data_IF_609404398540
#
_entry.id   IF_609404398540
#
_cell.length_a   1.000
_cell.length_b   1.000
_cell.length_c   1.000
_cell.angle_alpha   90.00
_cell.angle_beta   90.00
_cell.angle_gamma   90.00
#
_symmetry.space_group_name_H-M   'P 1'
#
loop_
_entity.id
_entity.type
_entity.pdbx_description
1 polymer ?
#
# COMPACT_ATOMS: atom_id res chain seq x y z
N UNK A 1 3.64 10.76 -13.42
CA UNK A 1 4.32 9.74 -13.87
C UNK A 1 4.66 8.21 -13.15
N UNK A 2 3.38 8.65 -11.98
CA UNK A 2 3.93 7.10 -10.96
C UNK A 2 2.60 6.28 -11.58
N UNK A 3 2.01 6.00 -12.40
CA UNK A 3 1.07 5.03 -12.63
C UNK A 3 1.36 3.36 -12.68
N UNK A 4 2.46 3.89 -14.00
CA UNK A 4 3.42 2.78 -14.50
C UNK A 4 4.17 1.99 -13.36
N UNK A 5 4.96 2.82 -12.36
CA UNK A 5 5.60 1.98 -11.49
C UNK A 5 5.18 0.69 -11.05
N UNK A 6 4.01 1.28 -10.41
CA UNK A 6 3.22 0.68 -9.45
C UNK A 6 2.84 -0.42 -10.22
N UNK A 7 2.04 -0.47 -11.45
CA UNK A 7 1.05 -1.46 -12.08
C UNK A 7 2.61 -2.76 -12.30
N UNK A 8 3.66 -2.19 -12.80
CA UNK A 8 4.71 -3.25 -12.97
C UNK A 8 5.57 -4.07 -11.94
N UNK A 9 5.10 -3.14 -10.63
CA UNK A 9 5.32 -4.40 -9.80
C UNK A 9 4.25 -5.21 -9.52
N UNK A 10 2.91 -5.11 -9.03
CA UNK A 10 1.91 -5.61 -9.04
C UNK A 10 2.33 -6.79 -10.36
N UNK A 11 1.98 -6.41 -11.30
CA UNK A 11 2.32 -7.49 -12.72
C UNK A 11 3.34 -8.61 -12.19
N UNK A 12 4.93 -7.81 -11.56
CA UNK A 12 5.85 -8.84 -11.54
C UNK A 12 5.84 -10.21 -10.23
N UNK A 13 4.53 -9.28 -9.15
CA UNK A 13 3.62 -10.40 -7.93
C UNK A 13 2.89 -11.11 -8.45
N UNK A 14 2.03 -10.63 -9.12
CA UNK A 14 1.37 -11.29 -9.56
C UNK A 14 1.83 -12.70 -10.42
N UNK A 15 2.37 -12.40 -11.28
CA UNK A 15 3.74 -13.78 -12.27
C UNK A 15 4.40 -14.43 -11.27
N UNK A 16 4.90 -13.88 -10.24
CA UNK A 16 5.89 -15.04 -9.16
C UNK A 16 4.65 -15.74 -8.35
N UNK A 17 3.59 -15.12 -7.88
CA UNK A 17 2.78 -16.14 -7.18
C UNK A 17 1.72 -17.14 -7.89
N UNK A 18 1.57 -16.71 -8.78
CA UNK A 18 1.26 -17.57 -9.89
C UNK A 18 2.23 -18.71 -10.66
N UNK A 19 3.70 -18.30 -10.60
CA UNK A 19 4.25 -19.59 -11.21
C UNK A 19 4.86 -20.24 -9.49
N UNK A 20 4.71 -20.19 -8.74
CA UNK A 20 4.81 -20.56 -7.04
C UNK A 20 3.26 -21.61 -6.77
N UNK A 21 2.42 -21.07 -7.45
CA UNK A 21 0.93 -22.10 -7.22
C UNK A 21 0.98 -23.13 -8.56
N UNK A 22 1.48 -23.05 -9.40
CA UNK A 22 2.01 -23.92 -10.49
C UNK A 22 3.16 -24.99 -9.96
N UNK A 23 3.90 -24.83 -9.66
CA UNK A 23 4.69 -25.63 -8.94
C UNK A 23 4.20 -26.28 -7.82
N UNK A 24 3.47 -25.81 -6.92
CA UNK A 24 2.89 -26.56 -5.95
C UNK A 24 2.08 -27.38 -6.49
N UNK A 25 1.07 -27.31 -7.31
CA UNK A 25 0.07 -27.93 -7.73
C UNK A 25 0.35 -29.45 -8.63
N UNK A 26 2.03 -28.84 -9.02
CA UNK A 26 2.93 -29.66 -9.47
C UNK A 26 2.84 -30.84 -8.54
N UNK A 27 3.74 -30.19 -7.74
CA UNK A 27 3.91 -31.45 -6.60
C UNK A 27 2.97 -32.00 -6.04
N UNK A 28 1.34 -31.07 -6.35
CA UNK A 28 0.57 -32.23 -5.50
C UNK A 28 0.09 -33.26 -6.42
N UNK A 29 0.13 -33.16 -7.43
CA UNK A 29 -0.34 -33.90 -8.57
C UNK A 29 1.15 -35.15 -8.81
N UNK A 30 1.85 -34.95 -8.39
CA UNK A 30 3.10 -35.95 -8.25
C UNK A 30 3.25 -36.87 -6.75
N UNK A 31 2.48 -35.90 -5.75
CA UNK A 31 3.18 -36.53 -4.49
C UNK A 31 1.37 -37.70 -4.25
N UNK A 32 0.35 -36.79 -4.82
CA UNK A 32 -0.71 -37.02 -4.20
C UNK A 32 -0.75 -36.74 -2.77
N UNK A 33 -0.58 -35.51 -2.19
CA UNK A 33 -0.62 -34.98 -1.12
C UNK A 33 -1.41 -34.00 -1.21
N UNK A 34 -2.54 -34.38 -0.40
CA UNK A 34 -4.07 -33.34 0.37
C UNK A 34 -2.93 -31.75 0.66
N UNK A 35 -2.22 -31.97 1.64
CA UNK A 35 -1.37 -30.43 2.19
C UNK A 35 -1.22 -29.77 1.18
N UNK A 36 -0.06 -30.48 0.31
CA UNK A 36 0.12 -30.12 -1.15
C UNK A 36 -0.77 -29.37 -1.72
N UNK A 37 -1.89 -29.87 -2.37
CA UNK A 37 -3.00 -29.18 -3.23
C UNK A 37 -3.56 -28.47 -2.43
N UNK A 38 -3.36 -28.46 -0.95
CA UNK A 38 -4.11 -26.97 -0.23
C UNK A 38 -3.37 -25.59 -0.35
N UNK A 39 -1.91 -26.40 -0.13
CA UNK A 39 -0.96 -24.85 -0.40
C UNK A 39 -1.17 -24.59 -1.84
N UNK A 40 -1.06 -25.26 -3.23
CA UNK A 40 -1.39 -24.66 -3.84
C UNK A 40 -2.89 -24.02 -4.12
N UNK A 41 -3.60 -24.48 -3.83
CA UNK A 41 -4.57 -23.67 -3.39
C UNK A 41 -4.65 -21.81 -2.90
N UNK A 42 -3.89 -22.21 -1.63
CA UNK A 42 -3.38 -20.87 -0.65
C UNK A 42 -2.37 -19.92 -1.51
N UNK A 43 -1.78 -20.40 -2.57
CA UNK A 43 -0.75 -19.58 -3.47
C UNK A 43 -1.66 -18.66 -4.63
N UNK A 44 -3.00 -19.68 -4.70
CA UNK A 44 -3.76 -18.66 -5.80
C UNK A 44 -4.33 -17.83 -5.51
N UNK A 45 -4.89 -17.87 -3.53
CA UNK A 45 -5.94 -16.74 -2.73
C UNK A 45 -4.71 -15.78 -2.65
N UNK A 46 -3.54 -15.62 -2.56
CA UNK A 46 -2.61 -14.76 -2.49
C UNK A 46 -2.36 -14.15 -3.68
N UNK A 47 -2.39 -14.49 -4.99
CA UNK A 47 -2.81 -14.28 -6.08
C UNK A 47 -3.29 -13.22 -6.62
N UNK A 48 -4.86 -13.27 -5.30
CA UNK A 48 -5.49 -12.20 -5.21
C UNK A 48 -5.11 -11.14 -5.12
N UNK A 49 -4.06 -11.27 -3.84
CA UNK A 49 -4.07 -9.84 -3.62
C UNK A 49 -3.61 -8.32 -4.38
N UNK A 50 -2.85 -9.12 -5.58
CA UNK A 50 -1.92 -8.41 -6.77
C UNK A 50 -3.88 -7.96 -7.79
N UNK A 51 -4.94 -9.09 -8.05
CA UNK A 51 -5.93 -8.53 -8.93
C UNK A 51 -6.69 -7.40 -7.97
N UNK A 52 -6.76 -7.59 -6.62
CA UNK A 52 -7.20 -6.84 -5.94
C UNK A 52 -6.60 -5.40 -5.81
N UNK A 53 -5.41 -5.18 -6.18
CA UNK A 53 -4.55 -4.17 -5.77
C UNK A 53 -5.24 -3.70 -7.49
N UNK A 54 -5.18 -4.19 -9.12
CA UNK A 54 -5.32 -4.01 -10.30
C UNK A 54 -6.63 -3.38 -10.65
N UNK A 55 -7.52 -4.08 -9.57
CA UNK A 55 -8.89 -3.63 -9.60
C UNK A 55 -9.23 -1.91 -9.23
N UNK A 56 -8.45 -2.30 -8.04
CA UNK A 56 -8.45 -1.00 -7.23
C UNK A 56 -7.81 0.56 -8.03
N UNK A 57 -6.95 0.15 -8.66
CA UNK A 57 -6.16 1.18 -9.61
C UNK A 57 -7.58 1.32 -10.72
N UNK A 58 -7.60 0.33 -11.82
CA UNK A 58 -9.06 0.17 -12.58
C UNK A 58 -10.38 1.28 -11.67
N UNK A 59 -10.24 0.87 -10.92
CA UNK A 59 -11.83 1.53 -10.25
C UNK A 59 -11.70 2.89 -10.00
N UNK A 60 -10.34 3.52 -9.50
CA UNK A 60 -10.18 4.80 -8.99
C UNK A 60 -9.93 5.53 -10.18
N UNK A 61 -9.68 5.24 -11.48
CA UNK A 61 -9.57 6.27 -13.12
C UNK A 61 -11.19 6.30 -13.27
N UNK A 62 -12.36 5.82 -12.27
CA UNK A 62 -12.93 6.66 -12.98
C UNK A 62 -13.57 7.50 -12.33
N UNK A 63 -14.42 8.45 -13.84
CA UNK A 63 -14.68 9.84 -13.33
C UNK A 63 -15.15 9.96 -12.58
N UNK A 64 -15.52 11.19 -11.89
CA UNK A 64 -16.72 11.38 -10.96
C UNK A 64 -18.41 11.72 -11.71
N UNK A 65 -19.04 11.41 -10.31
CA UNK A 65 -20.32 11.20 -10.47
C UNK A 65 -21.15 12.00 -9.55
N UNK A 66 -22.17 12.17 -9.43
CA UNK A 66 -23.13 13.66 -8.57
C UNK A 66 -22.97 12.28 -7.05
N UNK A 67 -23.30 11.22 -7.06
CA UNK A 67 -23.00 10.50 -6.31
C UNK A 67 -21.15 10.41 -5.46
N UNK A 68 -20.53 10.67 -6.11
CA UNK A 68 -18.84 10.53 -5.68
C UNK A 68 -18.37 12.16 -6.71
N UNK A 69 -18.46 13.23 -6.29
CA UNK A 69 -18.05 14.23 -6.74
C UNK A 69 -17.00 14.60 -6.96
N UNK A 70 -15.92 14.08 -6.19
CA UNK A 70 -14.59 14.26 -5.97
C UNK A 70 -14.07 13.00 -6.45
N UNK A 71 -14.59 11.99 -7.24
CA UNK A 71 -14.53 11.03 -8.25
C UNK A 71 -13.65 9.82 -7.40
N UNK A 72 -12.96 8.77 -7.89
CA UNK A 72 -12.97 7.41 -7.04
C UNK A 72 -11.95 7.24 -6.75
N UNK A 73 -10.82 8.27 -6.92
CA UNK A 73 -9.43 7.66 -6.14
C UNK A 73 -8.74 7.26 -5.05
N UNK A 74 -10.38 7.28 -3.96
CA UNK A 74 -9.71 6.22 -2.60
C UNK A 74 -10.21 4.99 -2.70
N UNK A 75 -10.72 4.50 -3.87
CA UNK A 75 -10.88 2.77 -4.60
C UNK A 75 -9.45 2.94 -4.14
N UNK A 76 -8.46 3.01 -4.56
CA UNK A 76 -6.49 2.66 -4.42
C UNK A 76 -6.81 2.14 -2.97
N UNK A 77 -7.10 2.85 -2.27
CA UNK A 77 -6.52 2.70 -0.31
C UNK A 77 -7.73 1.62 -0.08
N UNK A 78 -9.45 1.68 -0.21
CA UNK A 78 -9.74 0.68 0.02
C UNK A 78 -9.59 -0.72 -0.66
N UNK A 79 -9.40 -1.10 -1.57
CA UNK A 79 -8.61 -2.02 -1.80
C UNK A 79 -7.44 -2.65 -1.47
N UNK A 80 -6.40 -2.02 -1.35
CA UNK A 80 -4.83 -1.60 -0.11
C UNK A 80 -5.66 -2.45 1.53
N UNK A 81 -6.79 -1.81 1.96
CA UNK A 81 -6.91 -2.10 3.44
C UNK A 81 -7.59 -3.36 3.32
N UNK A 82 -8.41 -3.72 1.79
CA UNK A 82 -9.25 -5.04 1.69
C UNK A 82 -7.92 -6.22 1.66
N UNK A 83 -6.78 -6.36 1.06
CA UNK A 83 -5.82 -6.68 0.81
C UNK A 83 -5.01 -6.59 2.27
N UNK A 84 -5.11 -6.05 3.12
CA UNK A 84 -4.04 -5.77 4.55
C UNK A 84 -4.82 -6.21 5.66
N UNK A 85 -6.30 -6.47 5.72
CA UNK A 85 -7.41 -7.21 6.75
C UNK A 85 -7.27 -8.52 6.29
N UNK A 86 -8.29 -8.38 4.85
CA UNK A 86 -8.94 -9.73 4.88
C UNK A 86 -7.88 -10.65 4.37
N UNK A 87 -6.94 -11.10 3.00
CA UNK A 87 -6.36 -11.33 2.78
C UNK A 87 -5.28 -11.92 3.57
N UNK A 88 -4.29 -11.21 4.16
CA UNK A 88 -3.53 -11.34 5.39
C UNK A 88 -3.63 -11.48 6.64
N UNK A 89 -5.08 -10.94 6.88
CA UNK A 89 -5.49 -11.81 8.19
C UNK A 89 -6.11 -13.63 8.45
N UNK A 90 -6.97 -13.51 7.48
CA UNK A 90 -7.32 -14.97 7.00
C UNK A 90 -5.92 -15.81 6.45
N UNK A 91 -4.45 -15.43 6.05
CA UNK A 91 -3.94 -16.27 5.70
C UNK A 91 -3.10 -16.21 6.94
N UNK A 92 -2.84 -15.39 7.99
CA UNK A 92 -2.44 -15.85 9.65
C UNK A 92 -3.18 -16.36 10.31
N UNK A 93 -4.18 -16.32 9.98
CA UNK A 93 -5.79 -17.68 10.81
C UNK A 93 -5.12 -18.71 10.20
N UNK A 94 -5.30 -19.05 8.92
CA UNK A 94 -4.93 -20.39 8.49
C UNK A 94 -3.51 -20.93 8.88
N UNK A 95 -2.56 -20.36 8.74
CA UNK A 95 -1.50 -20.83 9.17
C UNK A 95 -1.02 -21.03 10.63
N UNK A 96 -1.38 -20.52 11.49
CA UNK A 96 -1.95 -20.70 13.05
C UNK A 96 -2.99 -21.58 13.19
N UNK A 97 -3.79 -22.33 12.41
CA UNK A 97 -4.68 -23.00 12.80
C UNK A 97 -3.88 -24.13 11.56
N UNK A 98 -3.12 -24.34 10.99
CA UNK A 98 -2.64 -25.28 10.38
C UNK A 98 -1.33 -25.49 10.82
N UNK A 99 -0.68 -24.87 11.70
CA UNK A 99 0.27 -24.94 12.90
C UNK A 99 0.22 -26.00 14.24
N UNK A 100 -1.44 -25.64 14.58
CA UNK A 100 -1.67 -25.63 16.18
C UNK A 100 -2.21 -27.57 15.68
N UNK A 101 -2.86 -27.60 14.10
CA UNK A 101 -3.32 -28.76 13.86
C UNK A 101 -2.18 -29.50 13.82
N UNK A 102 -1.40 -29.62 13.12
CA UNK A 102 0.01 -29.93 13.00
C UNK A 102 0.81 -30.31 14.21
N UNK A 103 0.45 -29.31 15.55
CA UNK A 103 1.10 -29.90 16.58
C UNK A 103 0.32 -31.06 17.05
N UNK A 104 -0.99 -31.02 17.16
CA UNK A 104 -1.84 -32.04 17.63
C UNK A 104 -2.05 -33.00 16.93
N UNK A 105 -1.52 -33.17 15.92
CA UNK A 105 -1.50 -34.58 14.84
C UNK A 105 -0.23 -34.30 14.17
N UNK A 106 0.83 -34.63 14.51
CA UNK A 106 2.03 -35.18 14.09
C UNK A 106 2.27 -36.22 12.87
N UNK A 107 2.02 -35.93 11.94
CA UNK A 107 2.62 -36.93 10.88
C UNK A 107 3.58 -36.76 10.32
N UNK A 108 4.57 -37.39 9.92
CA UNK A 108 5.49 -37.43 9.49
C UNK A 108 5.67 -36.77 7.79
N UNK A 109 6.68 -35.96 7.49
CA UNK A 109 7.13 -35.96 5.66
C UNK A 109 6.53 -36.33 5.27
N UNK A 110 5.95 -37.05 4.15
CA UNK A 110 5.76 -38.49 3.31
C UNK A 110 6.80 -37.66 2.02
N UNK A 111 6.95 -36.72 1.82
CA UNK A 111 8.00 -36.51 0.44
C UNK A 111 8.47 -35.16 0.72
N UNK A 112 9.76 -35.05 1.29
CA UNK A 112 10.25 -33.27 1.67
C UNK A 112 11.36 -33.28 0.52
N UNK A 113 11.68 -34.45 -0.52
CA UNK A 113 12.24 -33.36 -1.35
C UNK A 113 11.41 -32.97 -2.48
N UNK A 114 10.17 -33.08 -2.52
CA UNK A 114 9.39 -32.26 -2.99
C UNK A 114 9.18 -30.83 -2.32
N UNK A 115 9.36 -31.04 -1.65
CA UNK A 115 9.00 -29.68 -0.27
C UNK A 115 10.17 -29.11 -0.78
N UNK A 116 11.39 -29.40 -0.47
CA UNK A 116 12.72 -28.48 -0.93
C UNK A 116 12.35 -28.11 -2.14
N UNK A 117 12.22 -28.95 -3.16
CA UNK A 117 12.38 -28.22 -4.30
C UNK A 117 11.41 -27.68 -4.49
N UNK A 118 10.17 -27.28 -3.83
CA UNK A 118 9.15 -25.95 -4.15
C UNK A 118 9.47 -25.00 -3.53
N UNK A 119 10.11 -25.00 -2.66
CA UNK A 119 10.54 -24.09 -1.31
C UNK A 119 11.35 -22.91 -2.18
N UNK A 120 12.77 -23.69 -2.97
CA UNK A 120 13.81 -22.93 -3.28
C UNK A 120 13.12 -22.39 -4.54
N UNK A 121 12.12 -23.36 -5.32
CA UNK A 121 11.80 -22.58 -6.48
C UNK A 121 11.00 -20.87 -6.36
N UNK A 122 10.57 -21.08 -5.11
CA UNK A 122 9.50 -20.44 -4.60
C UNK A 122 10.27 -19.29 -3.80
N UNK A 123 11.61 -19.66 -3.57
CA UNK A 123 12.63 -17.83 -3.05
C UNK A 123 13.44 -17.43 -3.75
N UNK A 124 13.20 -18.48 -5.28
CA UNK A 124 13.90 -17.74 -6.20
C UNK A 124 12.98 -16.72 -7.20
N UNK A 125 11.70 -17.06 -7.09
CA UNK A 125 9.97 -16.64 -7.71
C UNK A 125 10.28 -15.69 -7.22
N UNK A 126 10.21 -15.45 -5.95
CA UNK A 126 9.87 -14.27 -4.92
C UNK A 126 11.22 -13.14 -4.82
N UNK A 127 12.35 -13.74 -4.67
CA UNK A 127 13.52 -12.85 -5.22
C UNK A 127 13.41 -11.94 -6.39
N UNK A 128 12.87 -12.44 -7.15
CA UNK A 128 13.05 -11.70 -8.44
C UNK A 128 11.71 -10.60 -8.30
N UNK A 129 10.74 -11.08 -7.96
CA UNK A 129 9.43 -10.44 -7.53
C UNK A 129 9.88 -9.56 -6.32
N UNK A 130 10.35 -9.88 -5.63
CA UNK A 130 10.81 -8.28 -4.56
C UNK A 130 12.17 -7.28 -5.44
N UNK A 131 13.09 -7.92 -6.06
CA UNK A 131 13.86 -7.21 -6.83
C UNK A 131 13.01 -6.26 -7.90
N UNK A 132 11.71 -6.53 -8.26
CA UNK A 132 11.50 -5.92 -8.97
C UNK A 132 10.43 -4.63 -8.14
N UNK A 133 10.00 -5.08 -7.03
CA UNK A 133 9.10 -3.96 -6.85
C UNK A 133 9.88 -2.97 -5.65
N UNK A 134 11.58 -3.18 -5.57
CA UNK A 134 12.17 -2.47 -4.82
C UNK A 134 13.01 -1.27 -5.78
N UNK A 135 13.17 -1.73 -7.06
CA UNK A 135 13.09 -1.14 -8.43
C UNK A 135 12.71 -0.06 -8.17
N UNK A 136 10.78 -0.35 -8.40
CA UNK A 136 10.20 0.26 -8.88
C UNK A 136 9.96 1.35 -7.36
N UNK A 137 10.13 0.95 -6.61
CA UNK A 137 10.26 1.70 -5.31
C UNK A 137 11.11 2.71 -5.15
N UNK A 138 12.21 2.27 -5.43
CA UNK A 138 13.40 3.19 -5.61
C UNK A 138 13.29 4.38 -6.70
N UNK A 139 12.59 4.11 -7.36
CA UNK A 139 12.74 5.50 -8.87
C UNK A 139 11.32 6.22 -7.60
N UNK A 140 10.58 6.09 -6.86
CA UNK A 140 9.66 6.69 -6.35
C UNK A 140 10.00 7.44 -4.63
N UNK A 141 11.10 6.24 -4.76
CA UNK A 141 11.44 6.58 -2.56
C UNK A 141 12.44 8.04 -2.97
N UNK A 142 13.39 8.41 -3.83
CA UNK A 142 14.64 8.50 -3.38
C UNK A 142 15.64 9.06 -3.09
N UNK A 143 15.56 9.59 -1.91
CA UNK A 143 16.75 9.35 -0.99
C UNK A 143 16.09 9.07 0.57
N UNK A 144 14.64 8.94 0.71
CA UNK A 144 14.08 8.50 2.02
C UNK A 144 14.49 7.01 2.16
N UNK A 145 14.62 6.37 3.83
CA UNK A 145 14.73 5.21 4.16
C UNK A 145 13.45 4.37 4.03
N UNK A 146 13.89 3.11 3.92
CA UNK A 146 13.12 2.50 3.80
C UNK A 146 11.39 2.55 4.53
N UNK A 147 11.06 2.68 5.68
CA UNK A 147 10.87 2.69 7.16
C UNK A 147 9.76 3.81 6.64
N UNK A 148 10.30 4.97 6.18
CA UNK A 148 9.97 6.37 6.21
C UNK A 148 9.72 6.46 5.03
N UNK A 149 9.30 5.95 3.85
CA UNK A 149 8.63 5.61 2.34
C UNK A 149 7.34 4.77 2.80
N UNK A 150 6.99 3.14 3.85
CA UNK A 150 6.29 2.61 3.91
C UNK A 150 5.23 3.37 4.68
N UNK A 151 5.58 4.44 5.77
CA UNK A 151 5.15 5.31 6.66
C UNK A 151 4.32 6.35 5.43
N UNK A 152 5.02 7.00 5.12
CA UNK A 152 4.64 8.44 4.41
C UNK A 152 4.52 8.00 2.68
N UNK A 153 4.08 6.78 2.17
CA UNK A 153 3.92 6.54 0.74
C UNK A 153 1.95 7.30 1.19
N UNK A 154 1.61 7.96 0.27
CA UNK A 154 0.31 8.35 -0.41
C UNK A 154 -0.35 7.06 -1.21
N UNK A 155 0.55 6.52 -1.86
CA UNK A 155 0.64 5.11 -3.11
C UNK A 155 0.51 4.11 -1.96
N UNK A 156 -0.44 3.48 -1.80
CA UNK A 156 -0.41 1.88 -0.87
C UNK A 156 0.05 1.18 -1.57
N UNK A 157 0.55 0.85 -2.91
CA UNK A 157 0.13 -0.49 -3.54
C UNK A 157 1.73 -1.00 -3.41
N UNK A 158 2.50 0.22 -3.85
CA UNK A 158 4.28 -0.38 -3.87
C UNK A 158 4.67 -0.70 -2.09
N UNK A 159 4.23 0.10 -1.18
CA UNK A 159 4.29 -0.61 0.33
C UNK A 159 3.65 -1.63 0.74
N UNK A 160 2.32 -2.31 0.39
CA UNK A 160 1.97 -3.06 0.42
C UNK A 160 2.65 -4.49 -0.22
N UNK A 161 3.48 -4.24 -1.79
CA UNK A 161 3.83 -5.44 -2.48
C UNK A 161 5.25 -5.84 -1.28
N UNK A 162 5.76 -4.50 -1.05
CA UNK A 162 7.05 -4.63 -0.53
C UNK A 162 7.24 -5.55 0.91
N UNK A 163 6.02 -5.42 1.67
CA UNK A 163 5.84 -5.60 3.09
C UNK A 163 5.17 -6.97 2.75
N UNK A 164 4.23 -7.19 1.64
CA UNK A 164 4.29 -8.82 1.23
C UNK A 164 4.70 -9.66 0.83
N UNK A 165 6.28 -8.86 -0.45
CA UNK A 165 7.21 -9.66 -0.92
C UNK A 165 8.34 -10.19 -0.05
N UNK A 166 8.18 -9.50 1.07
CA UNK A 166 9.42 -9.64 2.08
C UNK A 166 9.01 -10.40 3.02
N UNK A 167 7.49 -10.41 3.44
CA UNK A 167 6.71 -11.16 4.15
C UNK A 167 6.92 -13.18 3.48
N UNK A 168 6.89 -13.21 2.62
CA UNK A 168 7.08 -14.27 1.53
C UNK A 168 8.04 -14.55 1.59
N UNK A 169 9.19 -13.70 1.91
CA UNK A 169 10.41 -14.62 1.55
C UNK A 169 10.98 -14.74 2.65
N UNK A 170 10.62 -13.79 4.18
CA UNK A 170 11.05 -14.66 5.75
C UNK A 170 9.96 -15.63 5.96
N UNK A 171 9.06 -15.74 5.25
CA UNK A 171 7.98 -17.31 5.56
C UNK A 171 8.57 -18.00 4.83
N UNK A 172 8.87 -18.00 3.93
CA UNK A 172 10.24 -19.18 3.03
C UNK A 172 11.13 -19.85 3.93
N UNK A 173 11.69 -18.84 4.33
CA UNK A 173 12.63 -18.71 5.55
C UNK A 173 12.58 -19.68 6.40
N UNK A 174 11.55 -19.30 6.91
CA UNK A 174 10.59 -20.41 8.10
C UNK A 174 10.30 -22.01 7.89
N UNK A 175 9.76 -21.64 6.76
CA UNK A 175 9.02 -22.71 6.50
C UNK A 175 10.52 -23.68 6.14
N UNK A 176 11.43 -23.17 5.38
CA UNK A 176 12.78 -24.31 4.94
C UNK A 176 13.44 -24.13 6.16
N UNK A 177 13.60 -23.36 7.13
CA UNK A 177 13.81 -24.14 8.58
C UNK A 177 12.90 -25.40 9.31
N UNK A 178 11.64 -25.27 9.19
CA UNK A 178 10.67 -26.09 10.17
C UNK A 178 11.22 -27.64 9.42
N UNK A 179 10.64 -27.26 7.87
CA UNK A 179 11.03 -28.95 6.98
C UNK A 179 12.56 -29.53 7.43
N UNK A 180 13.79 -28.20 7.13
CA UNK A 180 15.02 -29.00 7.87
C UNK A 180 15.14 -29.63 8.26
N UNK A 181 14.53 -29.15 9.72
CA UNK A 181 15.00 -29.33 11.50
C UNK A 181 14.00 -30.84 11.43
N UNK A 182 12.78 -31.08 10.40
CA UNK A 182 11.90 -31.98 10.87
C UNK A 182 12.16 -33.42 10.22
N UNK A 183 13.06 -32.91 8.97
CA UNK A 183 13.84 -33.90 8.37
C UNK A 183 15.33 -34.02 9.00
N UNK A 184 16.01 -33.58 9.44
CA UNK A 184 17.52 -34.25 10.23
C UNK A 184 16.56 -34.64 11.59
N UNK A 185 15.88 -33.70 12.37
CA UNK A 185 15.77 -34.21 13.60
C UNK A 185 14.71 -35.86 13.96
N UNK A 186 14.16 -35.72 12.66
CA UNK A 186 13.14 -36.72 12.48
C UNK A 186 11.77 -36.67 13.29
N UNK A 187 11.81 -35.34 13.76
CA UNK A 187 10.49 -35.00 14.51
C UNK A 187 9.69 -33.66 13.93
N UNK A 188 8.68 -34.13 13.70
CA UNK A 188 7.61 -33.19 12.21
C UNK A 188 6.93 -32.02 13.07
N UNK A 189 7.35 -31.93 14.31
CA UNK A 189 6.68 -30.65 15.56
C UNK A 189 7.32 -29.66 14.84
N UNK A 190 8.78 -29.57 14.10
CA UNK A 190 9.40 -28.57 13.58
C UNK A 190 9.26 -28.18 12.48
N UNK A 191 7.71 -28.70 11.58
CA UNK A 191 7.22 -28.51 10.63
C UNK A 191 6.22 -27.37 11.04
N UNK A 192 5.55 -27.76 11.93
CA UNK A 192 4.30 -27.10 12.83
C UNK A 192 4.58 -25.80 13.20
N UNK A 193 5.95 -26.07 14.38
CA UNK A 193 6.57 -24.55 14.33
C UNK A 193 7.13 -23.74 13.54
N UNK A 194 7.53 -24.26 12.30
CA UNK A 194 7.95 -23.26 11.22
C UNK A 194 6.66 -22.33 10.11
N UNK A 195 5.10 -23.15 10.87
CA UNK A 195 4.03 -23.17 9.84
C UNK A 195 3.68 -22.11 11.20
N UNK A 196 3.40 -22.26 12.05
CA UNK A 196 3.12 -20.99 13.54
C UNK A 196 4.14 -19.32 13.20
N UNK A 197 5.65 -19.81 12.60
CA UNK A 197 6.14 -18.50 12.55
C UNK A 197 5.64 -17.99 11.83
N UNK A 198 5.27 -18.54 10.95
CA UNK A 198 4.45 -18.04 9.13
C UNK A 198 3.10 -17.29 9.78
N UNK A 199 2.40 -17.82 10.38
CA UNK A 199 1.11 -17.16 10.90
C UNK A 199 1.02 -15.70 12.06
N UNK A 200 2.02 -15.82 12.48
CA UNK A 200 2.31 -14.99 13.64
C UNK A 200 3.31 -13.93 12.66
N UNK A 201 4.11 -13.82 11.68
CA UNK A 201 4.60 -13.19 10.64
C UNK A 201 3.43 -12.40 9.94
N UNK A 202 2.70 -12.99 9.42
CA UNK A 202 1.33 -12.35 8.54
C UNK A 202 0.71 -11.99 9.58
N UNK A 203 0.18 -11.98 10.52
CA UNK A 203 -0.62 -11.57 12.10
C UNK A 203 0.38 -9.69 12.05
N UNK A 204 1.58 -9.72 11.87
CA UNK A 204 2.07 -8.67 12.36
C UNK A 204 2.21 -7.92 11.16
N UNK A 205 2.40 -8.47 10.04
CA UNK A 205 2.59 -7.75 8.68
C UNK A 205 0.89 -7.11 8.32
N UNK A 206 -0.13 -7.98 8.66
CA UNK A 206 -1.91 -7.15 8.42
C UNK A 206 -2.00 -6.57 9.22
N UNK A 207 -1.13 -6.31 11.04
CA UNK A 207 -1.28 -5.37 11.65
C UNK A 207 -0.64 -4.08 11.23
N UNK A 208 0.73 -4.17 10.57
CA UNK A 208 1.34 -3.04 9.92
C UNK A 208 0.62 -2.35 9.03
N UNK A 209 0.39 -3.21 7.44
CA UNK A 209 -0.81 -2.42 6.83
C UNK A 209 -1.76 -2.06 6.80
N UNK A 210 -2.52 -2.71 7.94
CA UNK A 210 -3.97 -2.25 8.23
C UNK A 210 -4.03 -0.46 8.76
N UNK A 211 -2.83 -0.50 9.67
CA UNK A 211 -2.93 0.84 10.52
C UNK A 211 -2.06 1.56 9.50
N UNK A 212 -1.59 1.60 8.71
CA UNK A 212 -0.84 2.88 7.71
C UNK A 212 -1.98 2.68 6.50
N UNK A 213 -2.81 1.78 5.78
CA UNK A 213 -3.60 2.27 4.78
C UNK A 213 -4.91 2.67 5.53
N UNK A 214 -5.49 2.21 7.18
CA UNK A 214 -6.32 3.02 7.51
C UNK A 214 -6.44 4.19 7.50
N UNK A 215 -5.40 5.04 8.14
CA UNK A 215 -5.27 6.34 7.85
C UNK A 215 -5.30 7.24 6.80
N UNK A 216 -5.11 6.75 5.46
CA UNK A 216 -5.27 6.71 3.72
C UNK A 216 -6.43 6.77 3.57
N UNK A 217 -7.34 6.16 4.30
CA UNK A 217 -8.78 5.67 3.75
C UNK A 217 -9.39 6.65 4.74
N UNK A 218 -9.46 7.30 6.02
CA UNK A 218 -10.21 8.27 6.87
C UNK A 218 -9.41 9.87 6.12
N UNK A 219 -8.58 9.78 5.65
CA UNK A 219 -8.05 11.11 4.95
C UNK A 219 -6.78 11.55 5.64
N UNK A 220 -5.48 11.70 4.68
CA UNK A 220 -4.70 12.15 5.26
C UNK A 220 -4.45 13.57 4.74
N UNK A 221 -3.59 14.68 4.99
CA UNK A 221 -2.59 16.02 4.81
C UNK A 221 -1.87 15.51 3.48
N UNK A 222 -1.34 16.92 2.76
CA UNK A 222 -0.27 16.73 2.56
C UNK A 222 0.88 16.86 3.09
N UNK A 223 1.99 16.11 2.71
CA UNK A 223 3.03 16.41 3.60
C UNK A 223 3.75 17.55 3.67
N UNK A 224 4.34 17.86 4.59
CA UNK A 224 5.19 19.59 5.22
C UNK A 224 5.48 20.10 4.15
N UNK A 225 6.29 19.30 3.29
CA UNK A 225 6.74 19.96 2.32
C UNK A 225 6.15 20.02 0.79
N UNK A 226 5.20 19.18 0.62
CA UNK A 226 4.26 19.72 -0.03
C UNK A 226 3.12 20.88 0.48
N UNK A 227 2.98 20.93 1.61
CA UNK A 227 2.34 21.98 2.15
C UNK A 227 2.83 23.16 1.94
N UNK A 228 4.00 23.48 2.27
CA UNK A 228 5.22 24.51 2.21
C UNK A 228 5.12 24.48 0.85
N UNK A 229 5.11 24.25 0.20
CA UNK A 229 4.90 24.29 -1.72
C UNK A 229 3.97 25.24 -1.93
N UNK A 230 2.46 24.77 -1.43
CA UNK A 230 1.00 25.45 -1.63
C UNK A 230 1.22 26.43 -0.74
N UNK A 231 1.69 26.77 0.51
CA UNK A 231 2.43 27.85 1.01
C UNK A 231 2.83 28.99 0.33
N UNK A 232 4.26 28.61 -0.32
CA UNK A 232 4.44 29.95 -0.91
C UNK A 232 4.29 30.36 -2.12
N UNK A 233 3.60 29.20 -2.76
CA UNK A 233 2.62 29.50 -3.90
C UNK A 233 1.41 30.74 -3.62
N UNK A 234 0.90 30.30 -2.77
CA UNK A 234 0.02 31.28 -2.28
C UNK A 234 0.36 32.70 -1.59
N UNK A 235 1.35 32.66 -1.06
CA UNK A 235 1.77 34.00 -0.36
C UNK A 235 2.62 34.58 -1.17
N UNK A 236 2.84 34.07 -2.43
CA UNK A 236 3.99 34.86 -3.83
C UNK A 236 2.72 35.81 -4.38
N UNK A 237 1.66 35.71 -4.14
CA UNK A 237 0.53 36.39 -4.70
C UNK A 237 0.59 37.63 -4.57
N UNK A 238 0.37 38.77 -5.01
CA UNK A 238 0.40 39.87 -4.72
C UNK A 238 -1.14 40.53 -4.05
N UNK A 239 -1.78 39.51 -4.11
CA UNK A 239 -3.31 39.76 -3.93
C UNK A 239 -3.20 38.82 -2.03
N UNK A 240 -2.72 38.34 -2.37
CA UNK A 240 -2.81 37.60 -0.77
C UNK A 240 -1.55 38.17 0.23
N UNK A 241 -2.29 38.62 0.79
CA UNK A 241 -1.70 39.51 2.47
C UNK A 241 -0.77 37.97 3.21
N UNK A 242 -2.17 37.18 3.65
CA UNK A 242 -1.19 35.68 4.50
C UNK A 242 -2.52 34.81 3.96
N UNK A 243 -2.11 33.82 4.51
CA UNK A 243 -3.11 32.40 4.88
C UNK A 243 -3.51 32.65 6.24
N UNK A 244 -4.62 32.64 6.32
CA UNK A 244 -5.65 32.81 7.36
C UNK A 244 -5.66 31.13 8.52
N UNK A 245 -6.00 30.09 7.04
CA UNK A 245 -5.34 28.75 7.83
C UNK A 245 -5.54 28.23 6.48
N UNK A 246 -5.32 26.24 6.15
CA UNK A 246 -5.50 25.40 5.30
C UNK A 246 -5.37 24.53 5.47
N UNK A 247 -6.53 23.25 5.00
CA UNK A 247 -6.27 22.34 5.35
C UNK A 247 -5.85 21.30 3.92
N UNK A 248 -5.60 20.58 4.20
CA UNK A 248 -5.32 19.60 2.45
C UNK A 248 -5.42 18.41 2.66
N UNK A 249 -6.17 17.76 1.69
CA UNK A 249 -6.60 16.41 2.16
C UNK A 249 -6.19 15.40 0.75
N UNK A 250 -5.73 14.14 0.92
CA UNK A 250 -5.13 13.37 -0.21
C UNK A 250 -7.07 12.80 -0.65
N UNK A 251 -7.65 12.94 -1.66
CA UNK A 251 -8.70 12.34 -2.46
C UNK A 251 -8.30 11.16 -3.08
N UNK A 252 -7.13 10.60 -3.46
CA UNK A 252 -6.45 9.96 -4.29
C UNK A 252 -4.99 9.92 -4.04
N UNK A 253 -4.06 9.36 -4.32
CA UNK A 253 -2.29 9.19 -4.56
C UNK A 253 -1.99 10.29 -5.18
N UNK A 254 -2.09 10.52 -6.67
CA UNK A 254 -2.23 12.00 -7.25
C UNK A 254 -3.00 12.99 -7.18
N UNK A 255 -3.76 12.79 -6.43
CA UNK A 255 -5.31 14.34 -6.12
C UNK A 255 -5.04 14.50 -4.78
N UNK A 256 -5.01 15.49 -4.63
CA UNK A 256 -4.77 16.55 -3.58
C UNK A 256 -5.58 18.12 -3.25
N UNK A 257 -6.44 17.05 -2.17
CA UNK A 257 -7.67 18.90 -2.23
C UNK A 257 -7.04 20.24 -1.51
N UNK A 258 -6.98 21.32 -2.31
CA UNK A 258 -6.43 22.25 -0.85
C UNK A 258 -7.59 23.31 -0.71
N UNK A 259 -7.92 22.95 0.66
CA UNK A 259 -9.32 24.19 1.04
C UNK A 259 -7.92 25.34 2.05
N UNK A 260 -8.24 26.47 1.22
CA UNK A 260 -7.51 27.55 2.38
C UNK A 260 -8.50 28.86 2.12
N UNK A 261 -8.03 29.86 3.72
CA UNK A 261 -8.61 31.19 3.57
C UNK A 261 -7.89 31.85 3.75
N UNK A 262 -7.80 32.66 2.77
CA UNK A 262 -6.60 33.91 2.03
C UNK A 262 -7.42 35.38 3.14
N UNK A 263 -6.12 35.85 3.51
CA UNK A 263 -6.59 37.43 3.75
C UNK A 263 -6.54 38.33 2.35
N UNK A 264 -7.66 39.25 2.21
CA UNK A 264 -7.44 39.84 1.06
C UNK A 264 -7.69 41.69 1.47
N UNK A 265 -7.25 42.75 0.89
CA UNK A 265 -7.59 43.93 1.44
C UNK A 265 -8.97 44.31 1.45
N UNK A 266 -9.09 45.34 2.47
CA UNK A 266 -10.36 46.17 2.89
C UNK A 266 -10.91 46.76 1.54
N UNK A 267 -9.93 47.49 0.65
CA UNK A 267 -10.45 48.43 -0.35
C UNK A 267 -10.07 47.52 -1.72
N UNK A 268 -10.06 46.51 -1.66
CA UNK A 268 -10.07 45.97 -2.85
C UNK A 268 -11.95 45.41 -3.59
N UNK A 269 -11.80 45.85 -4.86
CA UNK A 269 -13.03 45.39 -5.64
C UNK A 269 -13.56 43.79 -5.71
N UNK A 270 -14.05 43.55 -5.69
CA UNK A 270 -15.22 41.85 -5.96
C UNK A 270 -14.12 41.32 -7.39
N UNK A 271 -14.37 42.13 -8.30
CA UNK A 271 -13.34 41.64 -9.58
C UNK A 271 -11.54 41.70 -9.33
N UNK A 272 -11.04 42.49 -8.59
CA UNK A 272 -9.58 41.85 -7.93
C UNK A 272 -9.92 40.75 -6.94
N UNK A 273 -10.46 40.59 -6.37
CA UNK A 273 -10.35 39.85 -5.35
C UNK A 273 -10.88 38.50 -6.18
N UNK A 274 -11.59 38.49 -6.86
CA UNK A 274 -11.82 37.47 -8.12
C UNK A 274 -10.52 36.68 -9.07
N UNK A 275 -9.65 38.04 -9.68
CA UNK A 275 -8.53 37.60 -10.61
C UNK A 275 -7.60 37.06 -9.10
N UNK A 276 -7.10 37.78 -8.35
CA UNK A 276 -6.61 37.38 -7.28
C UNK A 276 -6.34 35.88 -6.91
N UNK A 277 -7.99 35.50 -6.35
CA UNK A 277 -7.94 33.96 -6.34
C UNK A 277 -7.50 33.53 -7.66
N UNK A 278 -8.10 33.48 -8.82
CA UNK A 278 -7.73 32.27 -9.76
C UNK A 278 -6.51 32.76 -10.04
N UNK A 279 -5.56 33.83 -10.06
CA UNK A 279 -4.22 33.67 -10.00
C UNK A 279 -3.69 32.69 -8.93
N UNK A 280 -4.03 33.10 -7.86
CA UNK A 280 -3.35 31.99 -6.71
C UNK A 280 -3.66 30.67 -6.95
N UNK A 281 -4.65 30.23 -7.66
CA UNK A 281 -5.11 28.61 -7.74
C UNK A 281 -4.24 28.66 -8.90
N UNK A 282 -3.96 28.83 -10.03
CA UNK A 282 -2.71 28.79 -11.41
C UNK A 282 -1.42 28.49 -10.39
N UNK A 283 -0.80 29.72 -9.63
CA UNK A 283 0.18 29.21 -9.08
C UNK A 283 0.29 27.81 -7.79
N UNK A 284 -1.08 27.48 -7.99
CA UNK A 284 -0.87 26.22 -6.94
C UNK A 284 -0.64 24.52 -8.04
N UNK A 285 -1.76 25.07 -8.50
CA UNK A 285 -1.54 24.06 -9.77
C UNK A 285 -0.14 23.85 -10.41
N UNK A 286 0.71 24.92 -10.81
CA UNK A 286 1.70 25.26 -11.17
C UNK A 286 3.01 24.17 -10.29
N UNK A 287 3.25 25.01 -9.32
CA UNK A 287 3.87 24.47 -7.99
C UNK A 287 4.11 22.70 -7.61
N UNK A 288 2.52 22.28 -7.44
CA UNK A 288 1.95 21.64 -6.64
C UNK A 288 0.88 20.63 -8.01
N UNK A 289 1.30 19.87 -8.78
CA UNK A 289 0.72 19.52 -10.17
C UNK A 289 -0.65 18.64 -9.77
N UNK A 290 -0.53 17.72 -8.46
CA UNK A 290 -1.18 16.75 -7.45
C UNK A 290 -2.47 18.20 -6.98
N UNK A 291 -2.68 19.18 -6.91
CA UNK A 291 -3.83 19.68 -6.20
C UNK A 291 -4.53 19.76 -7.38
N UNK A 292 -5.45 18.93 -7.42
CA UNK A 292 -6.53 18.97 -8.40
C UNK A 292 -7.34 19.82 -7.91
N UNK A 293 -8.49 19.86 -7.10
CA UNK A 293 -9.39 20.44 -6.65
C UNK A 293 -8.96 21.66 -5.37
N UNK A 294 -8.96 22.89 -5.53
CA UNK A 294 -8.56 24.23 -5.07
C UNK A 294 -10.04 24.78 -4.37
N UNK A 295 -9.97 25.22 -3.28
CA UNK A 295 -11.13 26.15 -2.62
C UNK A 295 -10.28 27.15 -1.78
N UNK A 296 -10.51 28.32 -2.91
CA UNK A 296 -10.11 29.62 -1.44
C UNK A 296 -10.92 30.19 -1.37
N UNK A 297 -11.25 30.64 -0.16
CA UNK A 297 -11.96 31.40 0.75
C UNK A 297 -11.46 32.77 0.67
N UNK A 298 -11.82 33.87 0.64
CA UNK A 298 -11.96 35.62 0.91
C UNK A 298 -12.04 35.63 1.85
N UNK A 299 -11.50 36.04 3.02
CA UNK A 299 -11.75 37.10 4.37
C UNK A 299 -10.84 38.38 4.90
N UNK A 300 -11.13 39.23 5.34
CA UNK A 300 -10.37 40.15 5.97
C UNK A 300 -9.59 39.95 7.00
N UNK A 301 -8.60 40.17 7.54
CA UNK A 301 -7.52 40.19 8.21
C UNK A 301 -8.16 41.24 9.49
N UNK A 302 -9.27 40.46 10.33
CA UNK A 302 -9.55 40.49 11.84
C UNK A 302 -8.71 40.77 12.99
N UNK A 303 -7.27 40.20 12.87
CA UNK A 303 -5.99 40.43 13.87
C UNK A 303 -5.31 41.60 13.73
N UNK A 304 -5.41 42.36 12.50
CA UNK A 304 -4.94 43.45 12.41
C UNK A 304 -6.09 44.42 12.99
N UNK A 305 -7.14 44.30 13.71
CA UNK A 305 -7.98 45.32 13.83
C UNK A 305 -7.40 45.95 15.36
N UNK A 306 -6.88 47.27 15.18
CA UNK A 306 -6.77 47.98 16.35
C UNK A 306 -8.03 47.61 17.46
N UNK A 307 -7.84 47.63 18.77
CA UNK A 307 -8.78 47.73 20.15
C UNK A 307 -8.65 48.60 20.01
N UNK A 308 -10.26 49.22 20.13
CA UNK A 308 -10.86 50.30 20.29
C UNK A 308 -10.10 51.30 21.39
#
# INVERSE_FOLDING_TARGET
MSASGGTKAIMAALVANLSIAVAKFVAAFFTGSSSMLAEGIHSVADSGNQVLLLVGGKRAARASTKEHPFGYGRERYFYAFVVAVVLFAIGALFSLYEGYHKLSHAEPLTSPAWAFGVLIFAIIAEIFSFRTAIREANLVRGRQGWIAFIRRSKSPELPVILLEDLGALLGLVFALFGVTMAVVTGNPVWDAVGTLMIGVLLAVISVVLAVETKSLLVGEGASPEVEEQVRRALESAPEVDRIIHMRTLHLGPEELLVGAKIAVSHDETAGEVARGIDEAEQRIREAVPIARVIYLEPDLDRSRTPTP
#
